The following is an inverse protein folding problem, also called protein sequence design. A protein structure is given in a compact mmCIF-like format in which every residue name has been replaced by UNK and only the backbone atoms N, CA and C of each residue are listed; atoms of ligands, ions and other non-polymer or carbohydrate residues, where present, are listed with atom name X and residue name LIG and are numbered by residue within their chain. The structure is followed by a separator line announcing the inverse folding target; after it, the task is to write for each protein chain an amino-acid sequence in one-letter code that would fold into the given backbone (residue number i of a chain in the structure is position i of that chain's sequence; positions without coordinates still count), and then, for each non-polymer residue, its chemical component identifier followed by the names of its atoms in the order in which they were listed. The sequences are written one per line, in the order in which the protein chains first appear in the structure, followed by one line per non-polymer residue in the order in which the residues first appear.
data_IF_733876643692
#
_entry.id   IF_733876643692
#
_cell.length_a   1.000
_cell.length_b   1.000
_cell.length_c   1.000
_cell.angle_alpha   90.00
_cell.angle_beta   90.00
_cell.angle_gamma   90.00
#
_symmetry.space_group_name_H-M   'P 1'
#
loop_
_entity.id
_entity.type
_entity.pdbx_description
1 polymer ?
#
# COMPACT_ATOMS: atom_id res chain seq x y z
N UNK A 1 -23.58 6.59 11.70
CA UNK A 1 -22.17 6.91 11.38
C UNK A 1 -22.07 6.75 9.62
N UNK A 2 -21.51 7.78 8.95
CA UNK A 2 -21.18 7.58 7.38
C UNK A 2 -19.82 6.76 7.50
N UNK A 3 -20.02 5.53 7.15
CA UNK A 3 -18.84 4.47 7.12
C UNK A 3 -17.99 5.20 5.72
N UNK A 4 -17.78 4.11 4.47
CA UNK A 4 -16.95 3.61 3.66
C UNK A 4 -17.43 4.41 2.20
N UNK A 5 -17.11 5.33 1.84
CA UNK A 5 -17.50 5.64 0.54
C UNK A 5 -16.60 5.35 -0.51
N UNK A 6 -17.13 4.45 -1.78
CA UNK A 6 -15.63 4.01 -2.83
C UNK A 6 -16.39 4.92 -4.39
N UNK A 7 -15.47 5.85 -4.92
CA UNK A 7 -15.73 6.38 -5.89
C UNK A 7 -14.90 5.58 -7.21
N UNK A 8 -15.74 6.12 -7.91
CA UNK A 8 -15.36 5.75 -9.46
C UNK A 8 -14.88 6.35 -10.73
N UNK A 9 -13.63 6.67 -10.95
CA UNK A 9 -12.91 7.42 -10.87
C UNK A 9 -12.71 7.23 -12.74
N UNK A 10 -13.30 8.07 -13.50
CA UNK A 10 -13.21 7.60 -15.16
C UNK A 10 -12.01 9.01 -15.55
N UNK A 11 -11.15 8.02 -16.10
CA UNK A 11 -9.61 8.67 -16.58
C UNK A 11 -10.16 9.13 -18.08
N UNK A 12 -9.34 10.16 -18.61
CA UNK A 12 -9.15 10.95 -19.94
C UNK A 12 -8.92 9.73 -21.30
N UNK A 13 -8.42 8.53 -21.23
CA UNK A 13 -8.66 7.70 -21.88
C UNK A 13 -9.61 6.34 -21.85
N UNK A 14 -10.73 6.39 -21.18
CA UNK A 14 -12.00 5.59 -20.63
C UNK A 14 -11.42 4.56 -19.93
N UNK A 15 -10.28 4.85 -19.60
CA UNK A 15 -10.05 3.79 -18.13
C UNK A 15 -10.78 4.11 -16.78
N UNK A 16 -10.78 3.39 -16.01
CA UNK A 16 -11.73 3.31 -14.42
C UNK A 16 -10.87 2.62 -13.22
N UNK A 17 -10.48 3.82 -12.30
CA UNK A 17 -10.02 3.57 -11.12
C UNK A 17 -11.08 3.94 -10.62
N UNK A 18 -10.26 3.22 -9.16
CA UNK A 18 -11.30 3.26 -7.55
C UNK A 18 -10.42 3.88 -6.80
N UNK A 19 -11.17 4.79 -5.67
CA UNK A 19 -10.89 5.25 -4.65
C UNK A 19 -11.56 5.08 -3.62
N UNK A 20 -11.40 5.03 -2.60
CA UNK A 20 -12.22 4.97 -1.17
C UNK A 20 -11.95 6.24 -0.35
N UNK A 21 -12.78 6.46 0.43
CA UNK A 21 -13.15 7.25 1.58
C UNK A 21 -13.29 7.00 2.92
N UNK A 22 -12.37 6.37 3.67
CA UNK A 22 -12.89 5.64 4.90
C UNK A 22 -12.84 6.65 6.09
N UNK A 23 -13.65 6.47 7.00
CA UNK A 23 -14.61 7.36 7.95
C UNK A 23 -14.31 6.51 9.31
N UNK A 24 -13.43 6.79 10.28
CA UNK A 24 -13.28 5.65 11.75
C UNK A 24 -13.04 6.63 12.27
N UNK A 25 -14.22 6.94 13.49
CA UNK A 25 -14.02 7.71 14.34
C UNK A 25 -13.41 9.43 14.03
N UNK A 26 -12.73 9.91 14.50
CA UNK A 26 -11.36 11.22 14.17
C UNK A 26 -10.56 10.79 13.10
N UNK A 27 -10.52 9.65 12.24
CA UNK A 27 -9.52 9.33 11.44
C UNK A 27 -10.64 9.20 10.04
N UNK A 28 -9.63 9.64 9.01
CA UNK A 28 -10.69 10.33 7.70
C UNK A 28 -9.00 10.31 6.63
N UNK A 29 -9.74 8.92 6.17
CA UNK A 29 -8.36 8.48 5.12
C UNK A 29 -8.59 8.31 4.18
N UNK A 30 -8.43 8.59 2.88
CA UNK A 30 -7.99 8.38 1.39
C UNK A 30 -7.42 7.41 0.74
N UNK A 31 -7.82 6.21 0.58
CA UNK A 31 -7.53 5.34 -0.16
C UNK A 31 -6.96 5.56 -1.79
N UNK A 32 -6.38 5.40 -2.15
CA UNK A 32 -6.15 6.07 -3.58
C UNK A 32 -5.25 5.10 -4.52
N UNK A 33 -5.53 4.77 -5.70
CA UNK A 33 -4.76 3.69 -6.32
C UNK A 33 -3.53 5.03 -7.34
N UNK A 34 -3.08 3.79 -7.45
CA UNK A 34 -1.57 4.34 -8.39
C UNK A 34 -1.18 3.76 -10.09
N UNK A 35 -2.06 2.85 -10.10
CA UNK A 35 -2.57 1.88 -12.00
C UNK A 35 -3.28 2.02 -12.57
N UNK A 36 -3.70 1.54 -13.71
CA UNK A 36 -4.60 0.99 -14.17
C UNK A 36 -4.25 -0.71 -14.40
N UNK A 37 -5.16 -1.34 -13.62
CA UNK A 37 -4.74 -2.75 -13.37
C UNK A 37 -3.36 -3.24 -12.09
N UNK A 38 -2.95 -4.01 -12.20
CA UNK A 38 -2.03 -4.57 -11.29
C UNK A 38 -1.17 -5.76 -11.94
N UNK A 39 0.29 -5.54 -12.11
CA UNK A 39 1.34 -6.88 -12.59
C UNK A 39 1.46 -7.54 -11.60
N UNK A 40 1.48 -7.56 -10.30
CA UNK A 40 1.76 -8.43 -9.23
C UNK A 40 0.94 -9.86 -9.34
N UNK A 41 -0.34 -9.38 -9.66
CA UNK A 41 -0.81 -10.98 -9.98
C UNK A 41 -1.14 -11.62 -8.86
N UNK A 42 -1.16 -11.10 -7.94
CA UNK A 42 -2.05 -11.60 -6.15
C UNK A 42 -3.26 -12.36 -5.91
N UNK A 43 -3.10 -13.82 -5.82
CA UNK A 43 -4.78 -14.33 -6.27
C UNK A 43 -5.69 -14.19 -5.80
N UNK A 44 -5.33 -13.29 -4.40
CA UNK A 44 -6.55 -12.72 -3.68
C UNK A 44 -7.00 -11.43 -4.14
N UNK A 45 -6.23 -10.64 -5.13
CA UNK A 45 -6.65 -9.17 -5.34
C UNK A 45 -7.17 -9.01 -6.92
N UNK A 46 -8.47 -8.57 -6.78
CA UNK A 46 -9.10 -8.38 -7.85
C UNK A 46 -8.15 -7.59 -8.94
N UNK A 47 -7.31 -6.67 -8.66
CA UNK A 47 -7.11 -5.47 -9.30
C UNK A 47 -5.73 -6.00 -10.09
N UNK A 48 -5.33 -7.57 -9.80
CA UNK A 48 -4.27 -8.46 -10.78
C UNK A 48 -4.97 -9.60 -11.48
N UNK A 49 -6.38 -9.28 -11.73
CA UNK A 49 -7.29 -10.23 -12.82
C UNK A 49 -6.86 -9.95 -14.65
N UNK A 50 -6.89 -8.47 -14.33
CA UNK A 50 -6.83 -8.24 -15.71
C UNK A 50 -5.53 -7.72 -16.00
N UNK A 51 -4.41 -7.78 -15.43
CA UNK A 51 -2.99 -7.40 -15.69
C UNK A 51 -2.57 -5.60 -15.14
N UNK A 52 -1.33 -5.14 -15.61
CA UNK A 52 -1.21 -4.15 -15.96
C UNK A 52 -1.76 -3.77 -16.80
N UNK A 53 -2.56 -2.49 -17.41
CA UNK A 53 -2.24 -1.51 -18.70
C UNK A 53 -1.34 -0.62 -19.02
N UNK A 54 -1.43 0.17 -17.43
CA UNK A 54 -0.51 1.66 -17.35
C UNK A 54 -0.37 1.95 -16.05
N UNK A 55 0.77 2.72 -15.66
CA UNK A 55 0.79 3.57 -14.32
C UNK A 55 -0.03 4.77 -15.19
N UNK A 56 -0.83 5.49 -13.50
CA UNK A 56 -1.04 6.62 -13.38
C UNK A 56 0.07 7.66 -13.34
N UNK A 57 -0.50 8.69 -13.93
CA UNK A 57 0.33 9.97 -13.57
C UNK A 57 0.50 10.37 -12.27
N UNK A 58 1.25 11.25 -11.82
CA UNK A 58 1.20 12.06 -10.81
C UNK A 58 -0.21 13.13 -10.76
N UNK A 59 -0.61 13.29 -11.63
CA UNK A 59 -1.86 13.97 -11.72
C UNK A 59 -3.20 13.23 -11.10
N UNK A 60 -2.78 12.50 -11.76
CA UNK A 60 -4.24 11.22 -11.51
C UNK A 60 -4.12 10.94 -10.49
N UNK A 61 -3.02 10.38 -9.78
CA UNK A 61 -3.09 9.73 -8.35
C UNK A 61 -3.38 11.15 -7.45
N UNK A 62 -3.04 12.65 -7.54
CA UNK A 62 -3.72 13.88 -7.13
C UNK A 62 -5.14 13.91 -6.99
N UNK A 63 -5.71 14.36 -8.11
CA UNK A 63 -6.60 14.51 -8.26
C UNK A 63 -7.86 12.96 -7.85
N UNK A 64 -7.16 12.43 -7.57
CA UNK A 64 -8.22 11.25 -6.13
C UNK A 64 -8.47 11.68 -4.90
N UNK A 65 -7.25 12.36 -4.69
CA UNK A 65 -7.23 13.10 -3.48
C UNK A 65 -7.79 14.57 -3.54
N UNK A 66 -7.86 14.84 -4.23
CA UNK A 66 -8.36 16.04 -4.43
C UNK A 66 -9.79 16.13 -4.17
N UNK A 67 -10.53 15.26 -5.19
CA UNK A 67 -11.65 14.58 -5.87
C UNK A 67 -12.33 14.06 -4.08
N UNK A 68 -12.09 13.20 -3.36
CA UNK A 68 -12.40 12.90 -2.07
C UNK A 68 -12.40 14.11 -1.30
N UNK A 69 -11.18 14.73 -1.32
CA UNK A 69 -11.15 16.26 -0.53
C UNK A 69 -12.12 16.79 -0.49
N UNK A 70 -12.69 17.14 -1.73
CA UNK A 70 -14.41 18.10 -2.10
C UNK A 70 -15.60 17.75 -1.96
N UNK A 71 -15.42 16.07 -1.42
CA UNK A 71 -16.51 15.07 -0.47
C UNK A 71 -17.03 15.17 0.65
N UNK A 72 -15.61 16.02 1.58
CA UNK A 72 -16.18 15.42 2.88
C UNK A 72 -17.01 17.15 3.30
N UNK A 73 -17.50 16.60 4.73
CA UNK A 73 -18.11 17.46 5.39
C UNK A 73 -17.79 18.91 5.95
N UNK A 74 -18.03 19.95 5.84
CA UNK A 74 -17.42 21.41 6.51
C UNK A 74 -16.65 21.08 7.47
N UNK A 75 -16.92 20.04 8.33
CA UNK A 75 -15.66 19.90 9.93
C UNK A 75 -14.67 18.54 9.95
N UNK A 76 -15.01 18.20 8.88
CA UNK A 76 -14.12 16.80 8.34
C UNK A 76 -12.89 17.28 7.40
N UNK A 77 -11.64 16.74 7.76
CA UNK A 77 -10.35 16.27 7.34
C UNK A 77 -9.94 15.66 6.73
N UNK A 78 -8.92 15.09 6.17
CA UNK A 78 -7.93 14.39 5.54
C UNK A 78 -6.85 14.25 6.46
N UNK A 79 -6.88 13.66 7.34
CA UNK A 79 -5.70 12.89 8.61
C UNK A 79 -4.66 11.97 8.36
N UNK A 80 -5.43 11.34 6.62
CA UNK A 80 -4.25 9.95 6.14
C UNK A 80 -4.62 9.93 4.34
N UNK A 81 -3.66 9.59 3.82
CA UNK A 81 -3.93 9.04 2.76
C UNK A 81 -3.00 7.92 2.55
N UNK A 82 -3.78 6.82 1.74
CA UNK A 82 -2.62 5.21 1.59
C UNK A 82 -2.65 5.03 0.50
N UNK A 83 -1.81 3.83 -0.31
CA UNK A 83 -1.74 3.98 -1.66
C UNK A 83 -2.13 1.96 -1.66
N UNK A 84 -3.25 1.92 -1.17
CA UNK A 84 -3.81 0.58 -1.39
C UNK A 84 -5.17 0.59 -1.96
N UNK A 85 -5.19 1.25 -2.95
CA UNK A 85 -5.67 0.86 -4.27
C UNK A 85 -5.48 -0.07 -5.01
N UNK A 86 -6.05 0.74 -5.88
CA UNK A 86 -5.49 -0.62 -7.75
C UNK A 86 -4.02 -0.42 -7.58
N UNK A 87 -3.00 -1.09 -8.24
CA UNK A 87 -1.61 -0.91 -8.42
C UNK A 87 -0.73 -1.30 -7.57
N UNK A 88 0.64 -1.55 -7.77
CA UNK A 88 1.65 -1.62 -7.03
C UNK A 88 2.09 -0.55 -6.80
N UNK A 89 2.20 0.38 -5.93
CA UNK A 89 2.96 2.10 -6.02
C UNK A 89 4.29 1.95 -6.25
N UNK A 90 5.09 0.68 -5.81
CA UNK A 90 6.43 0.83 -5.98
C UNK A 90 6.55 0.68 -7.09
N UNK A 91 5.77 0.03 -8.05
CA UNK A 91 6.17 -0.51 -9.52
C UNK A 91 5.92 0.93 -10.39
N UNK A 92 4.94 2.24 -9.94
CA UNK A 92 4.76 3.25 -10.41
C UNK A 92 5.89 4.20 -9.79
N UNK A 93 6.98 4.24 -9.18
CA UNK A 93 7.75 4.62 -7.88
C UNK A 93 7.67 6.81 -8.32
N UNK A 94 8.13 6.51 -10.01
CA UNK A 94 8.32 7.81 -9.70
C UNK A 94 7.02 9.58 -9.97
N UNK A 95 6.55 8.95 -10.10
CA UNK A 95 4.65 9.31 -10.08
C UNK A 95 4.45 9.41 -9.13
N UNK A 96 4.30 8.61 -8.04
CA UNK A 96 4.36 8.16 -6.53
C UNK A 96 5.05 9.37 -6.00
N UNK A 97 5.89 9.46 -6.07
CA UNK A 97 6.88 9.89 -5.21
C UNK A 97 6.68 11.46 -5.79
N UNK A 98 6.79 11.93 -6.96
CA UNK A 98 6.25 13.36 -7.41
C UNK A 98 4.92 13.61 -6.56
N UNK A 99 4.00 12.69 -6.97
CA UNK A 99 2.53 12.79 -5.94
C UNK A 99 2.54 13.41 -4.58
N UNK A 100 3.36 12.46 -3.38
CA UNK A 100 3.76 12.68 -2.25
C UNK A 100 4.51 14.04 -2.01
N UNK A 101 5.28 14.47 -2.96
CA UNK A 101 5.92 15.76 -2.92
C UNK A 101 5.31 16.50 -2.65
N UNK A 102 4.10 16.49 -4.06
CA UNK A 102 3.16 17.85 -4.39
C UNK A 102 2.07 17.92 -2.73
N UNK A 103 1.77 16.87 -2.45
CA UNK A 103 0.91 16.46 -1.16
C UNK A 103 1.81 16.85 0.03
N UNK A 104 3.07 16.14 0.22
CA UNK A 104 3.35 17.10 1.60
C UNK A 104 3.41 18.60 1.77
N UNK A 105 3.99 19.17 0.49
CA UNK A 105 4.01 20.99 0.45
C UNK A 105 2.98 21.32 0.17
N UNK A 106 1.61 20.94 -0.13
CA UNK A 106 0.50 21.40 0.32
C UNK A 106 -0.34 20.90 1.39
N UNK A 107 0.02 19.75 1.96
CA UNK A 107 -0.95 19.02 3.01
C UNK A 107 0.14 18.40 4.41
N UNK A 108 1.13 18.57 4.33
CA UNK A 108 2.16 17.95 4.95
C UNK A 108 1.82 16.50 5.59
N UNK A 109 1.38 15.75 4.51
CA UNK A 109 0.49 14.66 4.74
C UNK A 109 1.74 13.42 3.92
N UNK A 110 2.57 12.70 5.16
CA UNK A 110 4.17 11.67 4.30
C UNK A 110 3.74 10.30 4.25
N UNK A 111 3.95 10.00 3.13
CA UNK A 111 3.18 8.49 2.49
C UNK A 111 4.42 7.74 1.57
N UNK A 112 4.90 6.32 2.19
CA UNK A 112 6.09 6.01 1.30
C UNK A 112 6.04 4.87 0.17
N UNK A 113 6.43 4.92 -0.50
CA UNK A 113 7.67 4.23 -1.52
C UNK A 113 8.58 3.83 -1.69
N UNK A 114 9.55 2.40 -2.56
CA UNK A 114 10.64 2.07 -2.70
C UNK A 114 11.36 1.86 -1.58
N UNK A 115 11.34 0.87 -0.71
CA UNK A 115 11.64 0.94 0.60
C UNK A 115 13.31 1.58 0.82
N UNK A 116 14.16 1.51 0.60
CA UNK A 116 15.76 1.53 0.51
C UNK A 116 15.70 3.01 -0.82
N UNK A 117 15.05 3.51 -1.18
CA UNK A 117 14.98 4.64 -2.14
C UNK A 117 14.41 5.76 -1.01
N UNK A 118 13.28 5.07 -0.35
CA UNK A 118 12.20 5.42 0.31
C UNK A 118 13.27 6.53 1.76
N UNK A 119 13.82 5.91 2.17
CA UNK A 119 14.08 6.12 3.33
C UNK A 119 15.20 7.16 2.87
N UNK A 120 15.49 7.10 1.95
CA UNK A 120 16.72 8.12 1.76
C UNK A 120 16.15 9.77 1.29
N UNK A 121 14.63 9.72 1.22
CA UNK A 121 13.56 10.97 0.22
C UNK A 121 13.28 11.76 1.60
N UNK A 122 13.87 11.55 3.08
CA UNK A 122 13.34 12.35 3.74
C UNK A 122 11.63 12.32 4.66
N UNK A 123 10.59 11.88 3.59
CA UNK A 123 9.39 11.44 3.91
C UNK A 123 8.82 11.00 5.21
N UNK A 124 7.97 11.39 5.84
CA UNK A 124 7.13 11.03 6.84
C UNK A 124 6.30 10.46 6.89
N UNK A 125 6.55 8.71 6.25
CA UNK A 125 6.03 7.84 6.24
C UNK A 125 5.79 6.43 6.94
N UNK A 126 4.76 5.76 6.93
CA UNK A 126 4.87 4.34 7.32
C UNK A 126 4.80 3.73 6.20
N UNK A 127 5.47 2.54 6.35
CA UNK A 127 5.41 1.45 5.81
C UNK A 127 4.73 0.06 5.69
N UNK A 128 3.89 0.13 4.81
CA UNK A 128 2.78 -1.05 4.71
C UNK A 128 3.91 -2.19 3.62
N UNK A 129 3.89 -3.83 4.44
CA UNK A 129 4.38 -4.68 3.17
C UNK A 129 3.32 -5.86 3.56
N UNK A 130 3.00 -5.94 1.95
CA UNK A 130 1.65 -7.11 1.65
C UNK A 130 2.95 -8.56 2.28
N UNK A 131 3.29 -8.98 2.98
CA UNK A 131 3.86 -10.55 3.54
C UNK A 131 2.93 -11.65 3.03
N UNK A 132 2.12 -11.90 3.70
CA UNK A 132 1.13 -12.59 3.72
C UNK A 132 1.85 -14.38 3.64
N UNK A 133 2.61 -14.64 4.00
CA UNK A 133 3.59 -15.44 4.62
C UNK A 133 4.24 -15.36 5.72
N UNK A 134 5.27 -16.70 5.73
CA UNK A 134 6.91 -16.90 6.40
C UNK A 134 7.77 -17.48 6.11
N UNK A 135 7.32 -18.13 4.60
CA UNK A 135 8.29 -19.12 3.60
C UNK A 135 8.05 -18.46 2.19
N UNK A 136 9.30 -18.78 1.15
CA UNK A 136 8.91 -18.20 -0.22
C UNK A 136 8.33 -19.06 -0.87
N UNK A 137 7.85 -20.42 -0.47
CA UNK A 137 7.07 -21.51 -1.28
C UNK A 137 5.36 -20.97 -0.93
N UNK A 138 5.43 -20.94 0.05
CA UNK A 138 3.71 -20.47 0.24
C UNK A 138 3.22 -19.05 0.22
N UNK A 139 4.33 -18.18 0.11
CA UNK A 139 4.36 -16.40 -0.79
C UNK A 139 4.24 -16.50 -2.31
N UNK A 140 4.85 -17.48 -2.74
CA UNK A 140 5.41 -17.61 -4.09
C UNK A 140 3.98 -17.98 -4.70
N UNK A 141 2.97 -18.85 -4.01
CA UNK A 141 1.84 -19.90 -4.26
C UNK A 141 0.72 -18.57 -4.28
N UNK A 142 0.64 -17.38 -2.96
CA UNK A 142 0.10 -16.48 -3.46
C UNK A 142 -0.27 -15.20 -3.86
N UNK A 143 1.43 -14.73 -4.06
CA UNK A 143 1.84 -13.62 -4.83
C UNK A 143 3.16 -14.28 -5.52
N UNK A 144 2.23 -14.68 -6.96
CA UNK A 144 3.53 -15.01 -8.49
C UNK A 144 4.88 -13.82 -8.24
N UNK A 145 5.09 -12.58 -7.76
CA UNK A 145 5.99 -12.07 -8.66
C UNK A 145 6.87 -12.54 -7.09
N UNK A 146 6.62 -12.90 -5.79
CA UNK A 146 7.63 -13.53 -5.02
C UNK A 146 8.89 -13.72 -5.25
N UNK A 147 8.44 -14.62 -6.72
CA UNK A 147 9.99 -15.36 -7.14
C UNK A 147 11.05 -14.50 -8.13
N UNK A 148 11.10 -13.28 -8.12
CA UNK A 148 11.92 -12.36 -8.34
C UNK A 148 12.50 -11.57 -7.28
N UNK A 149 11.62 -11.83 -6.12
CA UNK A 149 12.39 -10.53 -4.62
C UNK A 149 12.41 -11.65 -3.21
N UNK A 150 12.26 -12.61 -3.01
CA UNK A 150 12.35 -13.50 -1.95
C UNK A 150 11.70 -12.47 -0.67
N UNK A 151 11.21 -13.46 0.45
CA UNK A 151 11.18 -12.97 2.00
C UNK A 151 12.37 -12.08 2.19
N UNK A 152 13.39 -13.03 2.23
CA UNK A 152 14.91 -12.57 3.21
C UNK A 152 15.01 -10.85 2.43
N UNK A 153 14.80 -11.02 0.87
CA UNK A 153 15.26 -9.76 0.28
C UNK A 153 14.09 -8.22 1.17
N UNK A 154 12.95 -8.85 1.33
CA UNK A 154 11.56 -8.00 1.94
C UNK A 154 11.95 -7.47 3.00
N UNK A 155 12.49 -8.15 3.89
CA UNK A 155 12.96 -8.39 5.47
C UNK A 155 14.10 -7.59 5.76
N UNK A 156 15.29 -7.74 5.29
CA UNK A 156 16.85 -7.24 4.71
C UNK A 156 15.95 -5.27 4.41
N UNK A 157 15.42 -4.89 3.60
CA UNK A 157 15.28 -3.90 3.08
C UNK A 157 14.04 -3.25 4.10
N UNK A 158 13.24 -3.70 4.90
CA UNK A 158 12.48 -3.68 5.65
C UNK A 158 13.29 -3.07 6.86
N UNK A 159 13.66 -3.97 7.61
CA UNK A 159 14.90 -3.62 8.67
C UNK A 159 15.41 -2.51 8.56
N UNK A 160 16.03 -2.16 7.25
CA UNK A 160 17.13 -0.97 6.65
C UNK A 160 16.27 0.52 6.85
N UNK A 161 14.86 0.10 6.36
CA UNK A 161 13.89 0.83 6.32
C UNK A 161 13.32 2.13 7.80
N UNK A 162 13.78 1.07 8.55
CA UNK A 162 13.39 1.02 9.88
C UNK A 162 14.79 1.65 10.36
N UNK A 163 15.91 1.50 10.27
CA UNK A 163 17.27 1.70 11.22
C UNK A 163 17.51 3.47 10.19
N UNK A 164 16.90 3.65 8.95
CA UNK A 164 17.24 5.22 8.58
C UNK A 164 16.11 5.92 9.10
N UNK A 165 14.94 5.77 8.93
CA UNK A 165 13.78 6.41 8.97
C UNK A 165 13.04 6.52 10.76
N UNK A 166 13.63 5.26 11.60
CA UNK A 166 13.16 4.72 12.83
C UNK A 166 11.39 5.05 12.73
N UNK A 167 10.59 4.87 11.74
CA UNK A 167 9.16 4.92 11.28
C UNK A 167 8.42 3.29 11.55
N UNK A 168 7.17 3.58 12.20
CA UNK A 168 6.76 2.03 11.88
C UNK A 168 6.65 1.22 10.54
N UNK A 169 6.77 -0.42 10.72
CA UNK A 169 6.37 -0.78 9.81
C UNK A 169 5.25 -2.19 10.12
N UNK A 170 4.58 -2.02 8.86
CA UNK A 170 3.17 -3.01 8.78
C UNK A 170 3.29 -3.77 7.97
N UNK A 171 3.19 -5.20 8.45
CA UNK A 171 2.97 -6.14 7.38
C UNK A 171 1.69 -6.44 7.18
N UNK A 172 1.31 -6.77 6.59
CA UNK A 172 -0.01 -6.83 5.78
C UNK A 172 -0.24 -8.55 5.80
N UNK A 173 -0.84 -9.70 6.74
CA UNK A 173 -1.13 -10.87 6.46
C UNK A 173 -2.23 -11.87 6.65
N UNK A 174 -3.04 -11.92 5.18
CA UNK A 174 -4.09 -12.52 5.29
C UNK A 174 -4.24 -13.92 5.88
N UNK A 175 -5.30 -14.43 6.45
CA UNK A 175 -5.52 -15.71 6.76
C UNK A 175 -5.82 -16.14 5.72
N UNK A 176 -5.95 -17.37 5.14
CA UNK A 176 -6.02 -18.31 3.56
C UNK A 176 -6.44 -19.40 4.49
N UNK A 177 -7.44 -20.31 4.75
CA UNK A 177 -7.12 -21.95 5.27
C UNK A 177 -7.03 -22.73 4.43
N UNK A 178 -6.30 -23.53 5.23
CA UNK A 178 -5.40 -24.61 4.40
C UNK A 178 -4.07 -24.00 3.68
N UNK A 179 -3.20 -22.94 3.60
CA UNK A 179 -2.19 -22.29 3.31
C UNK A 179 -1.52 -21.71 4.02
N UNK A 180 -1.48 -20.47 4.82
CA UNK A 180 -1.18 -20.01 5.67
C UNK A 180 -1.61 -19.48 6.94
N UNK A 181 -2.94 -20.61 7.65
CA UNK A 181 -3.86 -20.20 8.76
C UNK A 181 -3.07 -20.88 9.94
N UNK A 182 -2.80 -22.21 9.76
CA UNK A 182 -1.84 -22.84 10.92
C UNK A 182 -1.02 -22.20 12.11
N UNK A 183 -1.65 -22.59 13.01
CA UNK A 183 -0.46 -22.45 13.68
C UNK A 183 1.14 -22.73 14.05
N UNK A 184 1.23 -23.56 13.21
CA UNK A 184 2.87 -23.57 12.70
C UNK A 184 2.94 -22.23 12.07
N UNK A 185 2.29 -21.36 11.17
CA UNK A 185 2.30 -20.40 10.26
C UNK A 185 2.38 -19.22 10.92
N UNK A 186 2.09 -19.44 11.90
CA UNK A 186 1.75 -18.16 12.71
C UNK A 186 3.66 -18.15 13.62
N UNK A 187 3.21 -19.34 14.25
CA UNK A 187 5.07 -19.21 14.94
C UNK A 187 6.33 -19.42 13.70
N UNK A 188 6.05 -19.48 12.78
CA UNK A 188 6.91 -18.93 11.90
C UNK A 188 7.29 -17.63 11.48
N UNK A 189 5.84 -17.13 11.46
CA UNK A 189 5.84 -15.26 11.03
C UNK A 189 6.56 -14.54 12.04
N UNK A 190 5.79 -15.36 13.56
CA UNK A 190 6.55 -14.58 14.83
C UNK A 190 8.24 -14.71 14.82
N UNK A 191 8.61 -15.46 14.41
CA UNK A 191 10.15 -16.11 14.08
C UNK A 191 11.25 -15.11 13.25
N UNK A 192 10.33 -15.24 12.37
CA UNK A 192 10.69 -14.82 10.97
C UNK A 192 10.70 -12.80 11.63
N UNK A 193 9.85 -12.43 12.35
CA UNK A 193 9.25 -10.88 12.22
C UNK A 193 10.38 -10.78 13.59
N UNK A 194 10.34 -11.41 14.27
CA UNK A 194 11.22 -11.15 15.89
C UNK A 194 12.60 -10.43 15.94
N UNK A 195 13.17 -9.56 14.82
CA UNK A 195 14.62 -9.20 14.89
C UNK A 195 14.14 -7.70 14.34
N UNK A 196 12.37 -7.18 14.19
CA UNK A 196 12.05 -6.24 13.48
C UNK A 196 10.83 -5.41 14.25
N UNK A 197 10.84 -4.48 14.90
CA UNK A 197 9.93 -3.24 15.45
C UNK A 197 8.90 -2.92 14.32
N UNK A 198 7.98 -3.72 14.29
CA UNK A 198 6.78 -3.83 13.14
C UNK A 198 5.39 -4.19 14.02
N UNK A 199 4.47 -3.83 13.32
CA UNK A 199 2.70 -4.27 13.55
C UNK A 199 2.79 -4.98 12.63
N UNK A 200 1.57 -6.11 13.20
CA UNK A 200 1.06 -7.55 12.08
C UNK A 200 -0.15 -7.04 11.49
N UNK A 201 -0.62 -6.96 10.71
CA UNK A 201 -2.01 -6.56 10.22
C UNK A 201 -3.13 -7.82 9.93
N UNK A 202 -3.38 -8.68 10.54
CA UNK A 202 -4.21 -9.84 10.32
C UNK A 202 -5.99 -9.44 10.07
#
# INVERSE_FOLDING_TARGET
ARGTEKFLIHLTDDNVIESVLLREGKRITACVSTQVGCAMACRFCASGLLGLERNLTTGEIVEQVLHIKNHLLPDEHLTNIVFMGIGEPLANYDNVVKALRIMNAEWGLGIGARIRRLAQEGFQVNLAISLHASDDMVRSQIIPSNKKTGIKNIIAAAREYFEITRRDISFEYILIDGVNASKQDAESLARLLSPIQCNVNV
#
